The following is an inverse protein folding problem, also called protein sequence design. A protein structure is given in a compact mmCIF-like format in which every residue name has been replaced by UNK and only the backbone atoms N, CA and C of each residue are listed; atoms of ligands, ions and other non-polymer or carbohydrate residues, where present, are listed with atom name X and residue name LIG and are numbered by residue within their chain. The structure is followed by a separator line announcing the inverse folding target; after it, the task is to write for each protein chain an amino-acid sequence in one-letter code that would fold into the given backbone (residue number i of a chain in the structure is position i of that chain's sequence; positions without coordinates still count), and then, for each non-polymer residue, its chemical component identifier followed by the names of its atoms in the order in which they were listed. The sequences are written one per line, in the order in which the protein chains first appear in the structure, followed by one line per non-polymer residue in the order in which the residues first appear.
data_IF_669301513424
#
_entry.id   IF_669301513424
#
_cell.length_a   1.000
_cell.length_b   1.000
_cell.length_c   1.000
_cell.angle_alpha   90.00
_cell.angle_beta   90.00
_cell.angle_gamma   90.00
#
_symmetry.space_group_name_H-M   'P 1'
#
loop_
_entity.id
_entity.type
_entity.pdbx_description
1 polymer ?
#
# COMPACT_ATOMS: atom_id res chain seq x y z
N UNK A 1 1.80 26.40 -4.07
CA UNK A 1 0.34 25.33 -4.69
C UNK A 1 0.74 24.12 -4.75
N UNK A 2 0.27 23.32 -4.06
CA UNK A 2 0.45 22.10 -3.86
C UNK A 2 -1.22 21.04 -4.34
N UNK A 3 -0.80 20.34 -5.82
CA UNK A 3 -1.99 19.78 -6.45
C UNK A 3 -1.84 18.64 -6.40
N UNK A 4 -3.11 17.50 -6.53
CA UNK A 4 -3.27 16.19 -6.20
C UNK A 4 -3.04 15.53 -5.42
N UNK A 5 -3.05 16.18 -4.00
CA UNK A 5 -3.20 15.83 -2.36
C UNK A 5 -4.48 14.46 -2.69
N UNK A 6 -3.89 13.29 -3.17
CA UNK A 6 -4.69 11.84 -3.17
C UNK A 6 -3.98 10.91 -3.34
N UNK A 7 -4.61 9.25 -2.70
CA UNK A 7 -3.50 8.42 -2.53
C UNK A 7 -4.24 8.21 -4.46
N UNK A 8 -2.91 7.50 -4.13
CA UNK A 8 -2.49 7.10 -6.16
C UNK A 8 -2.13 7.75 -6.75
N UNK A 9 -2.31 9.43 -6.57
CA UNK A 9 -1.18 10.42 -7.27
C UNK A 9 -0.25 10.76 -6.42
N UNK A 10 -0.29 11.43 -5.13
CA UNK A 10 0.54 11.56 -4.49
C UNK A 10 0.07 10.90 -2.86
N UNK A 11 1.15 9.97 -2.51
CA UNK A 11 2.06 9.32 -3.24
C UNK A 11 1.64 8.61 -4.35
N UNK A 12 2.28 8.19 -5.12
CA UNK A 12 1.93 7.92 -6.39
C UNK A 12 1.71 5.88 -6.26
N UNK A 13 0.55 5.80 -7.46
CA UNK A 13 0.08 4.14 -7.09
C UNK A 13 1.02 3.07 -7.12
N UNK A 14 2.40 3.78 -8.21
CA UNK A 14 3.58 2.78 -8.53
C UNK A 14 4.36 2.66 -7.33
N UNK A 15 4.28 3.47 -6.38
CA UNK A 15 5.20 2.99 -4.84
C UNK A 15 4.55 1.70 -4.30
N UNK A 16 5.21 0.73 -4.37
CA UNK A 16 5.16 -0.53 -3.32
C UNK A 16 5.61 -0.87 -2.32
N UNK A 17 6.73 -0.30 -2.18
CA UNK A 17 7.62 -0.68 -1.21
C UNK A 17 7.77 0.89 0.20
N UNK A 18 7.98 -0.24 1.17
CA UNK A 18 8.02 0.91 2.31
C UNK A 18 9.39 2.16 1.98
N UNK A 19 10.57 1.76 1.45
CA UNK A 19 11.17 2.83 1.47
C UNK A 19 11.32 3.32 -0.15
N UNK A 20 9.66 3.12 -1.23
CA UNK A 20 9.48 4.24 -1.74
C UNK A 20 8.99 5.05 -1.48
N UNK A 21 7.62 4.49 -0.15
CA UNK A 21 6.86 5.72 0.52
C UNK A 21 7.82 6.59 1.05
N UNK A 22 8.52 6.74 1.86
CA UNK A 22 9.66 7.50 2.72
C UNK A 22 9.98 8.09 1.54
N UNK A 23 10.82 8.22 0.63
CA UNK A 23 11.10 8.53 -0.63
C UNK A 23 9.94 9.64 -1.09
N UNK A 24 8.35 9.09 -1.05
CA UNK A 24 7.33 10.09 -1.04
C UNK A 24 6.83 11.02 0.15
N UNK A 25 7.13 10.41 0.78
CA UNK A 25 7.16 11.21 2.05
C UNK A 25 8.17 12.53 2.26
N UNK A 26 9.21 12.43 1.66
CA UNK A 26 10.58 13.38 1.74
C UNK A 26 10.02 14.19 0.58
N UNK A 27 10.04 13.87 -0.56
CA UNK A 27 9.41 14.85 -1.52
C UNK A 27 7.83 16.05 -0.99
N UNK A 28 6.89 15.17 -0.11
CA UNK A 28 5.85 15.61 0.16
C UNK A 28 6.84 16.91 1.46
N UNK A 29 7.53 16.37 2.30
CA UNK A 29 8.07 17.25 2.92
C UNK A 29 9.13 18.66 2.36
N UNK A 30 9.94 18.23 1.18
CA UNK A 30 10.03 19.21 0.59
C UNK A 30 9.15 20.62 -0.11
N UNK A 31 8.07 20.02 -0.64
CA UNK A 31 7.30 20.51 -1.59
C UNK A 31 6.87 21.34 -0.10
N UNK A 32 5.99 21.05 1.09
CA UNK A 32 5.21 21.82 2.04
C UNK A 32 6.41 23.02 2.59
N UNK A 33 7.95 22.73 2.71
CA UNK A 33 8.66 23.48 3.21
C UNK A 33 9.12 24.59 2.02
N UNK A 34 8.90 24.20 0.66
CA UNK A 34 9.20 25.54 -0.20
C UNK A 34 7.69 26.61 0.23
N UNK A 35 7.03 26.22 1.32
CA UNK A 35 6.04 27.13 0.73
C UNK A 35 7.08 28.72 1.96
N UNK A 36 6.57 29.89 1.72
CA UNK A 36 7.42 31.22 2.96
C UNK A 36 6.64 31.86 3.56
N UNK A 37 5.12 31.84 2.79
CA UNK A 37 4.20 32.24 3.52
C UNK A 37 3.18 31.75 3.54
N UNK A 38 2.37 31.09 2.28
CA UNK A 38 1.37 30.46 2.47
C UNK A 38 1.33 29.18 1.59
N UNK A 39 0.51 28.32 1.67
CA UNK A 39 0.35 26.74 1.26
C UNK A 39 -0.61 26.49 0.87
N UNK A 40 -1.16 26.26 -0.23
CA UNK A 40 -2.47 25.83 -0.56
C UNK A 40 -2.30 24.12 -1.19
N UNK A 41 -3.46 23.54 -0.67
CA UNK A 41 -3.33 22.03 -0.92
C UNK A 41 -4.47 21.79 -1.73
N UNK A 42 -4.46 20.99 -2.38
CA UNK A 42 -5.91 20.62 -3.28
C UNK A 42 -5.87 19.11 -3.57
N UNK A 43 -6.80 18.57 -3.11
CA UNK A 43 -7.28 17.29 -3.29
C UNK A 43 -8.80 17.13 -4.22
N UNK A 44 -9.06 16.23 -4.92
CA UNK A 44 -10.05 15.95 -5.93
C UNK A 44 -11.04 14.99 -5.48
N UNK A 45 -11.75 15.43 -4.75
CA UNK A 45 -13.41 14.64 -4.34
C UNK A 45 -14.30 13.51 -6.04
N UNK A 46 -14.54 12.60 -5.57
CA UNK A 46 -15.39 11.77 -5.99
C UNK A 46 -14.91 10.59 -6.26
N UNK A 47 -15.44 9.73 -7.31
CA UNK A 47 -14.58 8.58 -7.66
C UNK A 47 -13.67 8.72 -8.67
N UNK A 48 -12.77 7.43 -8.76
CA UNK A 48 -12.03 7.27 -9.83
C UNK A 48 -12.68 6.67 -10.92
N UNK A 49 -12.35 6.48 -11.69
CA UNK A 49 -12.69 5.53 -13.12
C UNK A 49 -13.12 4.44 -12.92
N UNK A 50 -12.51 3.94 -12.43
CA UNK A 50 -13.22 2.36 -11.74
C UNK A 50 -13.96 2.29 -10.70
N UNK A 51 -14.31 3.73 -10.67
CA UNK A 51 -15.96 3.67 -9.62
C UNK A 51 -15.05 3.25 -8.00
N UNK A 52 -13.56 3.25 -7.83
CA UNK A 52 -13.24 3.22 -6.45
C UNK A 52 -13.55 4.96 -5.73
N UNK A 53 -13.73 5.24 -4.54
CA UNK A 53 -13.74 6.18 -3.89
C UNK A 53 -12.41 6.88 -4.34
N UNK A 54 -11.85 8.34 -4.17
CA UNK A 54 -10.92 8.93 -4.19
C UNK A 54 -10.71 9.10 -3.04
N UNK A 55 -9.45 8.98 -2.35
CA UNK A 55 -9.30 9.24 -0.83
C UNK A 55 -8.15 10.32 -0.98
N UNK A 56 -8.17 11.24 0.30
CA UNK A 56 -7.27 12.43 0.06
C UNK A 56 -5.70 11.48 0.74
N UNK A 57 -4.82 12.39 0.01
CA UNK A 57 -3.77 11.37 0.44
C UNK A 57 -3.03 11.53 2.05
N UNK A 58 -1.95 10.56 2.32
CA UNK A 58 -1.75 10.19 3.38
C UNK A 58 -1.22 11.43 4.04
N UNK A 59 -0.27 12.01 3.37
CA UNK A 59 0.68 13.24 3.92
C UNK A 59 -0.69 14.36 4.19
N UNK A 60 -1.56 14.74 3.70
CA UNK A 60 -2.86 15.43 4.14
C UNK A 60 -2.99 15.39 5.42
N UNK A 61 -3.33 14.27 5.47
CA UNK A 61 -4.25 13.77 6.45
C UNK A 61 -3.15 13.35 7.82
N UNK A 62 -1.55 13.43 7.82
CA UNK A 62 -0.77 13.30 8.55
C UNK A 62 -0.47 15.06 9.56
N UNK A 63 -1.20 15.66 8.23
CA UNK A 63 -0.90 17.16 9.36
C UNK A 63 -2.02 17.54 10.36
N UNK A 64 -1.53 17.76 11.57
CA UNK A 64 -2.40 18.17 12.39
C UNK A 64 -3.49 19.60 11.96
N UNK A 65 -4.93 18.91 11.85
CA UNK A 65 -6.24 19.54 11.68
C UNK A 65 -5.65 21.01 12.13
N UNK A 66 -5.10 21.05 13.15
CA UNK A 66 -4.69 23.34 13.71
C UNK A 66 -4.24 23.71 12.85
N UNK A 67 -3.27 23.31 11.75
CA UNK A 67 -2.75 24.28 11.00
C UNK A 67 -3.36 23.72 9.63
N UNK A 68 -4.22 23.42 9.38
CA UNK A 68 -5.25 23.59 8.27
C UNK A 68 -6.72 24.41 8.47
N UNK A 69 -6.65 25.02 7.35
CA UNK A 69 -7.85 25.84 7.05
C UNK A 69 -8.26 25.11 5.53
N UNK A 70 -9.50 25.01 5.98
CA UNK A 70 -10.43 23.78 4.81
C UNK A 70 -11.55 25.01 4.26
N UNK A 71 -11.20 25.04 3.03
CA UNK A 71 -12.35 25.90 2.24
C UNK A 71 -13.45 24.31 2.10
N UNK A 72 -13.41 23.43 1.72
CA UNK A 72 -14.23 22.54 2.18
C UNK A 72 -13.90 20.99 2.61
N UNK A 73 -14.43 21.51 4.52
CA UNK A 73 -13.68 19.92 4.79
C UNK A 73 -14.10 18.54 4.43
N UNK A 74 -13.48 17.83 3.76
CA UNK A 74 -13.89 16.29 3.74
C UNK A 74 -14.64 15.44 4.57
N UNK A 75 -15.61 14.61 3.76
CA UNK A 75 -16.40 13.86 5.28
C UNK A 75 -15.69 12.85 5.79
N UNK A 76 -15.89 12.89 7.18
CA UNK A 76 -15.62 12.30 8.05
C UNK A 76 -15.33 10.80 8.08
N UNK A 77 -16.66 10.39 7.74
CA UNK A 77 -17.00 9.08 7.04
C UNK A 77 -15.75 8.61 5.37
N UNK A 78 -15.44 9.48 4.86
CA UNK A 78 -14.73 9.40 3.81
C UNK A 78 -13.05 9.59 4.20
N UNK A 79 -12.66 10.17 5.43
CA UNK A 79 -11.19 10.33 6.31
C UNK A 79 -11.19 8.76 6.84
N UNK A 80 -12.13 8.47 7.46
CA UNK A 80 -12.00 6.74 8.51
C UNK A 80 -12.00 5.88 7.07
N UNK A 81 -12.64 5.94 6.17
CA UNK A 81 -11.84 4.91 4.83
C UNK A 81 -10.84 5.30 4.53
N UNK A 82 -10.29 6.40 4.15
CA UNK A 82 -9.23 6.58 4.06
C UNK A 82 -8.04 5.98 4.85
N UNK A 83 -7.64 6.47 5.67
CA UNK A 83 -7.35 5.85 6.81
C UNK A 83 -7.59 4.22 7.11
N UNK A 84 -8.52 3.39 7.09
CA UNK A 84 -8.55 1.76 6.30
C UNK A 84 -7.97 1.47 5.60
N UNK A 85 -7.66 2.34 4.23
CA UNK A 85 -7.49 1.73 2.98
C UNK A 85 -5.96 1.74 3.30
N UNK A 86 -5.14 3.28 3.38
CA UNK A 86 -3.36 3.02 4.37
C UNK A 86 -3.60 2.67 4.75
N UNK A 87 -3.85 2.09 5.83
CA UNK A 87 -3.21 1.15 7.22
C UNK A 87 -3.54 -0.17 6.34
N UNK A 88 -4.26 -0.75 5.26
CA UNK A 88 -4.21 -1.78 4.48
C UNK A 88 -3.06 -1.78 3.75
N UNK A 89 -3.25 -0.47 2.67
CA UNK A 89 -1.54 -0.50 1.85
C UNK A 89 -0.18 -0.17 2.70
N UNK A 90 -0.18 0.16 3.57
CA UNK A 90 1.08 -0.77 4.78
C UNK A 90 1.38 -1.73 4.65
N UNK A 91 0.10 -2.73 5.11
CA UNK A 91 0.26 -3.81 5.77
C UNK A 91 1.16 -4.76 4.76
N UNK A 92 0.66 -4.09 3.35
CA UNK A 92 0.91 -4.97 2.11
C UNK A 92 2.13 -4.64 1.66
N UNK A 93 2.66 -3.85 1.73
CA UNK A 93 3.65 -3.43 1.73
C UNK A 93 4.80 -4.04 2.70
N UNK A 94 4.71 -3.81 3.94
CA UNK A 94 5.18 -4.74 5.09
C UNK A 94 5.41 -6.09 4.53
N UNK A 95 4.73 -6.93 4.28
CA UNK A 95 4.36 -8.33 3.90
C UNK A 95 5.40 -8.62 3.01
N UNK A 96 4.90 -7.67 1.96
CA UNK A 96 5.98 -7.69 1.10
C UNK A 96 7.51 -8.00 0.99
N UNK A 97 7.92 -7.49 2.05
CA UNK A 97 9.30 -6.92 2.37
C UNK A 97 9.42 -7.96 3.03
N UNK A 98 8.84 -8.89 3.97
CA UNK A 98 8.92 -9.77 4.93
C UNK A 98 9.14 -11.52 4.02
N UNK A 99 8.49 -11.41 2.84
CA UNK A 99 8.03 -12.30 2.02
C UNK A 99 8.72 -12.68 1.19
N UNK A 100 9.85 -11.94 0.78
CA UNK A 100 10.23 -11.90 -0.67
C UNK A 100 11.49 -13.07 -0.77
N UNK A 101 11.85 -13.97 0.28
CA UNK A 101 12.34 -14.85 -0.03
C UNK A 101 12.77 -16.09 -0.43
N UNK A 102 11.55 -15.88 -1.76
CA UNK A 102 11.47 -17.38 -2.46
C UNK A 102 10.97 -16.38 -3.83
N UNK A 103 11.55 -16.91 -5.09
CA UNK A 103 10.85 -16.84 -6.47
C UNK A 103 10.07 -17.73 -6.92
N UNK A 104 9.55 -17.36 -7.79
CA UNK A 104 8.50 -18.17 -8.90
C UNK A 104 9.09 -19.08 -9.39
N UNK A 105 8.89 -20.38 -9.38
CA UNK A 105 9.77 -21.71 -9.82
C UNK A 105 10.50 -22.38 -8.55
N UNK A 106 10.47 -21.97 -7.46
CA UNK A 106 11.40 -22.39 -6.59
C UNK A 106 10.58 -23.30 -5.63
N UNK A 107 10.89 -24.33 -5.43
CA UNK A 107 10.68 -25.55 -4.48
C UNK A 107 10.95 -25.23 -3.07
N UNK A 108 9.87 -25.10 -2.64
CA UNK A 108 9.24 -25.08 -0.63
C UNK A 108 8.77 -25.88 0.02
N UNK A 109 8.86 -26.63 1.40
CA UNK A 109 8.34 -27.38 1.71
C UNK A 109 7.15 -26.15 3.24
N UNK A 110 5.93 -26.85 3.22
CA UNK A 110 5.34 -26.59 4.48
C UNK A 110 4.95 -27.23 5.05
N UNK A 111 5.42 -26.94 6.15
CA UNK A 111 4.73 -27.74 7.31
C UNK A 111 3.63 -29.01 6.81
N UNK A 112 2.58 -28.50 6.78
CA UNK A 112 1.16 -29.38 7.16
C UNK A 112 0.78 -29.86 5.14
N UNK A 113 1.34 -28.60 4.53
CA UNK A 113 0.74 -28.97 3.23
C UNK A 113 1.74 -30.08 2.19
N UNK A 114 3.04 -30.09 2.75
CA UNK A 114 4.27 -31.22 2.13
C UNK A 114 4.88 -30.05 1.10
N UNK A 115 5.76 -30.44 -0.11
CA UNK A 115 6.42 -30.16 -1.06
C UNK A 115 5.89 -29.63 -2.04
N UNK A 116 5.82 -28.29 -2.21
CA UNK A 116 5.02 -27.44 -3.29
C UNK A 116 5.88 -26.57 -4.06
N UNK A 117 5.60 -26.07 -5.22
CA UNK A 117 6.32 -25.24 -6.00
C UNK A 117 5.52 -23.80 -6.33
N UNK A 118 6.71 -22.47 -5.88
CA UNK A 118 6.10 -21.63 -5.96
C UNK A 118 5.69 -21.08 -7.71
N UNK A 119 4.04 -20.88 -7.97
CA UNK A 119 3.45 -20.78 -9.36
C UNK A 119 3.16 -19.21 -9.07
N UNK A 120 3.39 -18.25 -8.47
CA UNK A 120 2.83 -17.35 -8.64
C UNK A 120 3.17 -16.43 -7.15
N UNK A 121 3.48 -15.02 -7.04
CA UNK A 121 3.30 -14.01 -5.92
C UNK A 121 2.22 -13.13 -6.07
N UNK A 122 1.65 -13.08 -5.15
CA UNK A 122 0.64 -12.07 -4.69
C UNK A 122 0.68 -10.89 -3.60
N UNK A 123 1.44 -10.15 -4.47
CA UNK A 123 1.88 -8.66 -3.06
C UNK A 123 0.93 -7.90 -2.63
N UNK A 124 -0.68 -8.07 -3.16
CA UNK A 124 -1.32 -6.92 -2.50
C UNK A 124 -2.13 -8.06 -1.25
N UNK A 125 -1.97 -9.32 -1.60
CA UNK A 125 -2.17 -10.34 -0.31
C UNK A 125 -1.26 -10.14 0.19
N UNK A 126 -0.19 -10.62 0.21
CA UNK A 126 0.85 -11.08 0.79
C UNK A 126 0.85 -12.11 0.98
N UNK A 127 1.10 -12.74 0.05
CA UNK A 127 0.98 -14.47 -0.25
C UNK A 127 1.60 -15.35 -1.66
N UNK A 128 2.21 -16.52 -1.14
CA UNK A 128 2.51 -16.85 -2.25
C UNK A 128 1.61 -17.81 -2.40
N UNK A 129 1.18 -18.21 -4.11
CA UNK A 129 0.54 -19.30 -4.62
C UNK A 129 1.49 -20.22 -5.11
N UNK A 130 1.17 -21.41 -4.09
CA UNK A 130 1.97 -22.56 -4.05
C UNK A 130 0.86 -23.57 -5.21
N UNK A 131 1.62 -24.64 -5.64
CA UNK A 131 1.28 -25.81 -6.48
C UNK A 131 1.76 -26.62 -4.89
N UNK A 132 1.04 -27.58 -4.27
CA UNK A 132 1.80 -28.65 -3.71
C UNK A 132 1.52 -29.65 -4.52
N UNK A 133 2.11 -31.02 -4.21
CA UNK A 133 1.97 -32.02 -5.13
C UNK A 133 1.04 -32.87 -4.74
N UNK A 134 0.45 -32.98 -3.32
CA UNK A 134 -0.51 -33.51 -2.43
C UNK A 134 -2.23 -33.10 -2.93
N UNK A 135 -2.20 -31.90 -4.10
CA UNK A 135 -3.47 -31.11 -4.34
C UNK A 135 -3.26 -30.81 -5.66
N UNK A 136 -4.48 -31.02 -6.18
CA UNK A 136 -5.01 -30.49 -7.37
C UNK A 136 -4.80 -28.75 -7.71
N UNK A 137 -5.46 -28.40 -6.63
CA UNK A 137 -5.40 -26.91 -6.57
C UNK A 137 -4.17 -26.07 -6.04
N UNK A 138 -3.64 -25.01 -6.66
CA UNK A 138 -3.28 -24.11 -6.18
C UNK A 138 -3.27 -23.59 -4.52
N UNK A 139 -2.78 -23.31 -3.79
CA UNK A 139 -2.71 -23.19 -2.39
C UNK A 139 -2.05 -21.24 -2.01
N UNK A 140 -2.69 -20.62 -1.53
CA UNK A 140 -2.38 -19.20 -1.04
C UNK A 140 -1.74 -19.23 0.18
N UNK A 141 -0.66 -19.14 0.52
CA UNK A 141 0.19 -19.59 1.74
C UNK A 141 0.42 -17.65 2.08
N UNK A 142 0.01 -17.24 2.75
CA UNK A 142 0.89 -15.80 3.27
C UNK A 142 2.17 -15.35 3.73
N UNK A 143 2.90 -14.89 3.21
CA UNK A 143 4.72 -14.26 3.34
C UNK A 143 5.00 -15.17 4.69
N UNK A 144 4.28 -14.46 5.94
CA UNK A 144 4.25 -15.11 7.60
C UNK A 144 4.33 -16.32 7.55
N UNK A 145 4.30 -17.41 6.79
CA UNK A 145 4.47 -18.31 7.37
C UNK A 145 5.50 -19.58 7.03
N UNK A 146 6.41 -19.66 7.83
CA UNK A 146 7.86 -19.90 7.55
C UNK A 146 7.70 -21.28 6.22
N UNK A 147 8.45 -21.22 5.45
CA UNK A 147 8.49 -22.42 4.27
C UNK A 147 10.22 -22.07 3.91
N UNK A 148 10.69 -23.87 4.41
CA UNK A 148 12.01 -24.71 3.86
C UNK A 148 12.40 -24.37 2.31
N UNK A 149 13.54 -24.07 1.89
CA UNK A 149 13.41 -24.51 0.74
C UNK A 149 14.16 -26.11 0.77
N UNK A 150 13.22 -26.72 -0.54
CA UNK A 150 13.28 -27.91 -0.28
C UNK A 150 14.80 -28.30 -1.39
#
# INVERSE_FOLDING_TARGET
FLCGMNEGIFPSSKITTMEGMEEERRLAFVAITRAEKGLFLSEADGRNFDSSPRYPSRFLLDIDERYLEYTRKPNDGLIHDARLYITHKIRCMENAEKGNDFSIGEKVKHSVFGEGTIIGINQEQGAYQIQFERFETPRMIAFRVKLEKS
#
